data_IF_079479484408
#
_entry.id   IF_079479484408
#
_cell.length_a   1.000
_cell.length_b   1.000
_cell.length_c   1.000
_cell.angle_alpha   90.00
_cell.angle_beta   90.00
_cell.angle_gamma   90.00
#
_symmetry.space_group_name_H-M   'P 1'
#
loop_
_entity.id
_entity.type
_entity.pdbx_description
1 polymer ?
#
# COMPACT_ATOMS: atom_id res chain seq x y z
N UNK A 1 -24.84 -12.36 -21.93
CA UNK A 1 -24.63 -12.55 -20.28
C UNK A 1 -24.99 -10.92 -20.18
N UNK A 2 -25.99 -10.69 -19.21
CA UNK A 2 -25.90 -9.39 -18.73
C UNK A 2 -24.98 -8.98 -17.95
N UNK A 3 -24.33 -7.46 -18.43
CA UNK A 3 -23.28 -7.38 -16.95
C UNK A 3 -24.63 -6.59 -16.05
N UNK A 4 -24.85 -6.66 -15.10
CA UNK A 4 -25.76 -5.96 -14.20
C UNK A 4 -24.67 -6.38 -12.96
N UNK A 5 -23.95 -6.11 -13.38
CA UNK A 5 -22.43 -5.95 -11.89
C UNK A 5 -22.08 -4.96 -11.07
N UNK A 6 -22.74 -3.98 -12.13
CA UNK A 6 -21.96 -2.55 -11.15
C UNK A 6 -22.88 -1.73 -10.52
N UNK A 7 -23.96 -2.09 -9.78
CA UNK A 7 -24.46 -1.25 -8.93
C UNK A 7 -24.23 -1.68 -7.18
N UNK A 8 -23.65 -2.64 -7.14
CA UNK A 8 -22.80 -3.45 -5.70
C UNK A 8 -21.91 -2.11 -5.61
N UNK A 9 -21.18 -1.82 -6.10
CA UNK A 9 -19.65 -0.86 -5.81
C UNK A 9 -19.84 0.17 -4.90
N UNK A 10 -21.21 0.46 -4.58
CA UNK A 10 -21.38 1.67 -3.85
C UNK A 10 -21.90 1.02 -2.66
N UNK A 11 -22.35 0.19 -2.02
CA UNK A 11 -22.36 -0.15 -0.80
C UNK A 11 -21.54 -0.03 0.25
N UNK A 12 -21.24 0.53 1.27
CA UNK A 12 -20.56 0.31 2.14
C UNK A 12 -20.59 -0.65 3.07
N UNK A 13 -19.41 -1.35 3.42
CA UNK A 13 -19.36 -2.30 4.12
C UNK A 13 -18.90 -2.03 5.56
N UNK A 14 -19.54 -2.47 6.77
CA UNK A 14 -18.73 -1.40 7.82
C UNK A 14 -18.20 -2.85 8.93
N UNK A 15 -18.26 -4.49 8.16
CA UNK A 15 -17.40 -5.16 8.54
C UNK A 15 -15.91 -5.43 8.51
N UNK A 16 -15.68 -5.16 6.78
CA UNK A 16 -14.60 -5.08 5.92
C UNK A 16 -13.66 -4.15 6.05
N UNK A 17 -12.48 -4.36 7.38
CA UNK A 17 -11.61 -4.15 7.97
C UNK A 17 -10.59 -3.95 6.98
N UNK A 18 -10.27 -4.98 5.63
CA UNK A 18 -9.12 -5.19 5.25
C UNK A 18 -9.42 -4.60 3.95
N UNK A 19 -10.20 -3.75 3.55
CA UNK A 19 -10.51 -2.80 2.44
C UNK A 19 -9.83 -1.64 2.16
N UNK A 20 -9.27 -0.97 1.80
CA UNK A 20 -8.70 0.39 1.19
C UNK A 20 -9.47 1.31 0.54
N UNK A 21 -10.43 0.74 -0.11
CA UNK A 21 -11.94 1.10 -0.84
C UNK A 21 -12.85 1.30 -0.02
N UNK A 22 -13.07 0.46 0.62
CA UNK A 22 -14.45 0.65 1.89
C UNK A 22 -14.01 1.35 3.39
N UNK A 23 -12.87 1.35 3.36
CA UNK A 23 -12.44 2.74 4.08
C UNK A 23 -12.95 3.99 3.84
N UNK A 24 -12.17 3.85 2.25
CA UNK A 24 -12.37 5.31 1.35
C UNK A 24 -13.32 6.32 1.20
N UNK A 25 -14.75 4.59 1.07
CA UNK A 25 -16.19 4.92 0.92
C UNK A 25 -17.19 5.34 2.32
N UNK A 26 -16.20 4.51 3.15
CA UNK A 26 -16.88 5.18 4.47
C UNK A 26 -16.20 6.55 5.45
N UNK A 27 -15.02 6.88 4.76
CA UNK A 27 -14.45 8.46 5.16
C UNK A 27 -15.86 9.66 4.54
N UNK A 28 -15.43 8.82 2.99
CA UNK A 28 -16.62 10.03 1.75
C UNK A 28 -18.22 9.97 2.51
N UNK A 29 -18.50 9.10 3.15
CA UNK A 29 -19.67 8.68 3.49
C UNK A 29 -19.82 9.84 4.53
N UNK A 30 -18.88 10.36 5.35
CA UNK A 30 -19.06 11.25 6.89
C UNK A 30 -18.79 12.49 6.04
N UNK A 31 -18.69 13.18 5.17
CA UNK A 31 -18.13 14.24 3.90
C UNK A 31 -19.95 14.44 3.59
N UNK A 32 -20.41 13.71 3.08
CA UNK A 32 -21.47 13.76 1.81
C UNK A 32 -23.14 14.30 3.07
N UNK A 33 -23.94 13.99 2.62
CA UNK A 33 -25.20 14.29 3.14
C UNK A 33 -25.89 13.13 4.01
N UNK A 34 -25.17 12.65 4.56
CA UNK A 34 -24.99 11.56 6.27
C UNK A 34 -25.54 12.25 6.86
N UNK A 35 -26.99 11.72 8.19
CA UNK A 35 -27.36 11.90 9.16
C UNK A 35 -26.58 11.69 10.17
N UNK A 36 -26.51 12.38 11.64
CA UNK A 36 -25.89 11.90 12.57
C UNK A 36 -25.16 10.48 12.95
N UNK A 37 -26.66 9.83 12.18
CA UNK A 37 -26.09 8.34 13.04
C UNK A 37 -25.37 7.50 11.63
N UNK A 38 -24.62 8.06 10.25
CA UNK A 38 -24.11 7.26 9.60
C UNK A 38 -22.92 8.13 9.84
N UNK A 39 -22.70 9.37 10.35
CA UNK A 39 -21.71 10.07 10.82
C UNK A 39 -20.75 9.59 11.82
N UNK A 40 -21.68 9.26 12.97
CA UNK A 40 -21.63 8.43 14.14
C UNK A 40 -21.09 6.90 13.74
N UNK A 41 -21.80 6.08 12.85
CA UNK A 41 -20.99 4.82 12.00
C UNK A 41 -20.00 4.86 11.81
N UNK A 42 -19.65 5.77 10.91
CA UNK A 42 -18.62 5.94 10.06
C UNK A 42 -17.20 6.54 10.86
N UNK A 43 -17.25 7.20 11.74
CA UNK A 43 -16.41 7.15 13.24
C UNK A 43 -15.72 6.47 14.24
N UNK A 44 -17.07 5.37 14.17
CA UNK A 44 -17.38 4.17 15.40
C UNK A 44 -15.90 3.55 14.12
N UNK A 45 -16.72 3.39 12.65
CA UNK A 45 -15.59 2.38 12.12
C UNK A 45 -14.02 2.77 11.88
N UNK A 46 -13.82 3.79 11.18
CA UNK A 46 -12.81 4.69 11.85
C UNK A 46 -12.04 3.58 12.71
N UNK A 47 -12.59 4.31 14.09
CA UNK A 47 -11.93 3.96 15.24
C UNK A 47 -11.49 2.25 15.60
N UNK A 48 -12.64 1.39 15.01
CA UNK A 48 -12.57 0.11 14.92
C UNK A 48 -11.40 -0.81 14.34
N UNK A 49 -11.35 0.11 13.36
CA UNK A 49 -10.49 -0.14 11.84
C UNK A 49 -9.01 0.14 12.34
N UNK A 50 -8.64 1.36 12.60
CA UNK A 50 -6.97 1.94 13.41
C UNK A 50 -7.16 0.90 14.89
N UNK A 51 -7.81 0.28 15.79
CA UNK A 51 -7.78 0.71 16.72
C UNK A 51 -7.59 -1.79 16.89
N UNK A 52 -7.46 -2.16 15.60
CA UNK A 52 -7.83 -3.52 15.24
C UNK A 52 -6.11 -3.24 15.03
N UNK A 53 -5.21 -4.64 14.47
CA UNK A 53 -4.49 -4.95 14.51
C UNK A 53 -3.41 -4.33 13.02
N UNK A 54 -3.79 -2.75 12.68
CA UNK A 54 -3.61 -1.89 11.97
C UNK A 54 -2.37 -1.24 12.59
N UNK A 55 -0.83 -1.44 11.83
CA UNK A 55 0.02 -0.58 12.56
C UNK A 55 -0.04 0.41 11.72
N UNK A 56 1.16 1.18 11.92
CA UNK A 56 1.56 2.57 11.31
C UNK A 56 1.95 2.21 10.30
N UNK A 57 2.83 1.48 9.85
CA UNK A 57 3.35 1.40 8.83
C UNK A 57 2.10 1.16 7.37
N UNK A 58 1.02 0.87 7.87
CA UNK A 58 0.26 0.83 7.05
C UNK A 58 -1.11 2.03 6.44
N UNK A 59 -0.53 3.00 8.01
CA UNK A 59 -1.98 3.74 8.10
C UNK A 59 -1.08 4.99 7.50
N UNK A 60 -2.21 5.68 6.44
CA UNK A 60 -2.20 7.33 6.17
C UNK A 60 -2.43 8.25 6.81
N UNK A 61 -1.17 8.34 6.86
CA UNK A 61 -1.07 9.33 8.43
C UNK A 61 -1.45 10.97 8.27
N UNK A 62 -1.85 11.34 7.14
CA UNK A 62 -2.31 12.45 6.58
C UNK A 62 -3.42 12.46 6.55
N UNK A 63 -4.32 11.57 6.04
CA UNK A 63 -6.06 11.08 6.21
C UNK A 63 -6.15 11.03 7.38
N UNK A 64 -5.53 10.08 8.16
CA UNK A 64 -6.02 10.14 9.31
C UNK A 64 -5.98 11.29 10.36
N UNK A 65 -5.02 11.99 10.49
CA UNK A 65 -4.36 13.30 11.16
C UNK A 65 -6.04 14.56 10.72
N UNK A 66 -6.22 14.28 9.16
CA UNK A 66 -7.58 15.29 8.76
C UNK A 66 -8.85 14.65 9.01
N UNK A 67 -8.69 13.16 9.03
CA UNK A 67 -10.45 12.79 9.47
C UNK A 67 -10.52 13.10 11.08
N UNK A 68 -9.80 12.64 12.03
CA UNK A 68 -9.44 13.17 13.29
C UNK A 68 -10.08 14.64 13.60
N UNK A 69 -9.39 15.44 13.19
CA UNK A 69 -10.03 16.96 12.90
C UNK A 69 -11.41 17.54 12.37
N UNK A 70 -11.64 16.77 11.26
CA UNK A 70 -13.01 16.65 10.68
C UNK A 70 -14.29 16.15 11.53
N UNK A 71 -13.64 15.20 12.38
CA UNK A 71 -14.69 14.71 13.14
C UNK A 71 -14.91 15.78 14.55
N UNK A 72 -13.51 16.23 15.25
CA UNK A 72 -13.59 17.35 16.06
C UNK A 72 -14.43 18.25 15.79
N UNK A 73 -14.22 19.09 14.39
CA UNK A 73 -15.27 19.79 14.19
C UNK A 73 -16.33 19.78 13.58
N UNK A 74 -17.03 18.35 13.99
CA UNK A 74 -18.47 18.29 13.80
C UNK A 74 -19.51 18.57 14.57
N UNK A 75 -20.65 19.61 14.28
CA UNK A 75 -21.73 20.12 15.37
C UNK A 75 -22.20 18.71 16.28
N UNK A 76 -22.22 17.54 16.34
CA UNK A 76 -22.49 16.64 17.36
C UNK A 76 -21.54 15.73 17.72
N UNK A 77 -22.19 16.38 19.50
CA UNK A 77 -21.33 15.65 20.63
C UNK A 77 -21.39 14.07 20.40
N UNK A 78 -22.38 13.71 19.46
CA UNK A 78 -22.61 12.32 19.46
C UNK A 78 -21.13 11.68 18.58
N UNK A 79 -21.38 11.66 17.30
CA UNK A 79 -20.43 12.11 16.61
C UNK A 79 -18.90 11.63 17.16
N UNK A 80 -18.72 12.85 17.87
CA UNK A 80 -17.28 13.08 18.08
C UNK A 80 -16.90 12.21 19.40
N UNK A 81 -18.02 11.79 20.60
CA UNK A 81 -17.52 11.11 21.41
C UNK A 81 -17.19 9.76 20.74
N UNK A 82 -17.80 8.96 19.63
CA UNK A 82 -16.85 7.66 19.29
C UNK A 82 -15.36 7.66 18.99
N UNK A 83 -14.88 8.65 18.65
CA UNK A 83 -13.31 8.74 18.45
C UNK A 83 -12.70 8.80 19.91
N UNK A 84 -13.91 8.81 21.47
CA UNK A 84 -12.67 8.90 22.55
C UNK A 84 -12.47 7.13 22.82
N UNK A 85 -12.53 6.26 22.11
CA UNK A 85 -12.24 5.31 21.81
C UNK A 85 -11.07 4.43 21.05
N UNK A 86 -10.31 5.31 20.39
CA UNK A 86 -9.10 5.25 19.63
C UNK A 86 -8.13 5.90 20.34
N UNK A 87 -7.30 4.49 20.12
CA UNK A 87 -5.50 4.22 20.60
C UNK A 87 -5.48 4.98 19.80
N UNK A 88 -4.94 6.18 19.81
CA UNK A 88 -4.04 6.66 18.84
C UNK A 88 -2.62 6.35 18.73
N UNK A 89 -2.17 5.85 17.73
CA UNK A 89 -0.82 5.82 18.12
C UNK A 89 -0.09 7.17 17.33
N UNK A 90 0.03 8.04 16.71
CA UNK A 90 0.46 9.02 15.86
C UNK A 90 0.31 10.15 16.52
N UNK A 91 0.92 10.86 17.45
CA UNK A 91 0.20 12.43 18.35
C UNK A 91 1.31 13.45 17.56
N UNK A 92 2.50 13.51 17.25
CA UNK A 92 3.51 14.67 16.24
C UNK A 92 2.51 15.48 15.63
N UNK A 93 2.05 15.71 14.47
CA UNK A 93 1.17 16.01 13.52
C UNK A 93 0.22 16.37 14.27
N UNK A 94 -0.30 15.81 14.58
CA UNK A 94 -2.11 16.24 15.25
C UNK A 94 -2.23 17.61 15.70
N UNK A 95 -1.30 17.32 16.72
CA UNK A 95 -1.21 18.94 17.35
C UNK A 95 -0.77 20.39 16.13
N UNK A 96 0.29 20.12 15.06
CA UNK A 96 0.55 20.70 13.97
C UNK A 96 -0.71 21.42 13.53
N UNK A 97 -1.15 20.10 12.70
CA UNK A 97 -2.69 20.48 11.93
C UNK A 97 -3.46 20.92 12.45
N UNK A 98 -3.61 20.65 14.12
CA UNK A 98 -4.47 21.56 14.20
C UNK A 98 -4.75 22.80 14.52
N UNK A 99 -3.54 23.73 15.25
CA UNK A 99 -3.33 25.35 15.22
C UNK A 99 -3.31 25.28 14.10
N UNK A 100 -2.84 24.66 12.65
CA UNK A 100 -2.84 25.47 11.57
C UNK A 100 -3.99 25.18 10.65
N UNK A 101 -5.10 24.70 11.25
CA UNK A 101 -6.14 24.21 10.60
C UNK A 101 -7.32 25.85 10.40
N UNK A 102 -7.94 26.18 9.67
CA UNK A 102 -8.19 27.47 9.08
C UNK A 102 -9.77 27.66 10.08
N UNK A 103 -10.29 26.28 10.23
CA UNK A 103 -11.28 26.48 11.26
C UNK A 103 -11.23 26.68 12.46
N UNK A 104 -9.94 26.27 13.12
CA UNK A 104 -9.75 26.38 14.62
C UNK A 104 -9.92 27.42 15.67
N UNK A 105 -9.60 28.75 15.45
CA UNK A 105 -10.21 30.26 16.12
C UNK A 105 -11.37 30.46 16.00
N UNK A 106 -12.07 30.22 14.64
CA UNK A 106 -13.32 30.71 14.60
C UNK A 106 -14.17 29.52 15.64
N UNK A 107 -13.99 28.07 15.29
CA UNK A 107 -14.43 27.24 16.29
C UNK A 107 -14.51 26.98 17.56
N UNK A 108 -13.20 27.10 18.14
CA UNK A 108 -13.03 27.17 19.94
C UNK A 108 -13.53 28.64 20.18
N UNK A 109 -13.40 29.94 19.06
CA UNK A 109 -14.30 31.34 19.80
C UNK A 109 -16.21 30.97 19.84
N UNK A 110 -16.55 30.55 19.00
CA UNK A 110 -17.64 29.91 18.86
C UNK A 110 -18.04 29.17 20.13
N UNK A 111 -17.34 28.01 19.62
CA UNK A 111 -17.92 26.92 21.29
C UNK A 111 -17.55 27.41 22.56
N UNK A 112 -16.35 28.21 22.63
CA UNK A 112 -15.87 28.53 24.29
C UNK A 112 -17.16 29.52 24.48
N UNK A 113 -18.01 30.33 23.96
CA UNK A 113 -19.13 30.93 24.23
C UNK A 113 -20.44 30.43 24.16
N UNK A 114 -20.75 29.92 23.75
CA UNK A 114 -22.02 28.71 22.94
C UNK A 114 -21.58 28.00 24.41
N UNK A 115 -21.23 26.72 24.51
CA UNK A 115 -20.75 25.46 25.74
C UNK A 115 -19.44 25.26 25.32
N UNK A 116 -18.90 26.26 26.38
CA UNK A 116 -17.54 25.84 27.26
C UNK A 116 -17.16 24.85 27.40
N UNK A 117 -18.55 23.62 28.35
CA UNK A 117 -17.85 22.15 28.67
C UNK A 117 -18.01 21.17 27.67
N UNK A 118 -18.67 21.63 26.24
CA UNK A 118 -17.97 20.43 25.34
C UNK A 118 -16.76 21.15 25.06
N UNK A 119 -16.51 22.25 24.93
CA UNK A 119 -15.08 22.15 24.07
C UNK A 119 -14.04 22.03 24.81
N UNK A 120 -14.17 22.05 26.56
CA UNK A 120 -13.13 21.73 27.36
C UNK A 120 -13.06 19.66 27.03
N UNK A 121 -14.23 19.30 26.95
CA UNK A 121 -14.86 17.76 27.00
C UNK A 121 -14.25 17.10 25.40
N UNK A 122 -14.07 17.92 24.63
CA UNK A 122 -13.90 17.70 23.39
C UNK A 122 -11.91 17.56 23.03
N UNK A 123 -11.25 19.02 23.78
CA UNK A 123 -9.75 18.95 24.20
C UNK A 123 -9.70 17.95 24.75
N UNK A 124 -9.96 17.33 26.13
CA UNK A 124 -9.70 16.18 26.69
C UNK A 124 -9.84 15.05 26.01
N UNK A 125 -10.64 15.01 25.00
CA UNK A 125 -10.68 13.63 24.41
C UNK A 125 -9.33 13.47 23.22
N UNK A 126 -9.40 14.58 23.25
CA UNK A 126 -7.43 14.79 21.99
C UNK A 126 -6.93 14.58 22.54
N UNK A 127 -6.38 14.86 24.01
CA UNK A 127 -5.33 14.50 24.68
C UNK A 127 -5.20 13.40 25.30
N UNK A 128 -6.45 12.50 25.89
CA UNK A 128 -6.71 11.42 26.18
C UNK A 128 -6.02 10.32 24.94
N UNK A 129 -6.40 10.56 23.56
CA UNK A 129 -6.45 9.54 22.85
C UNK A 129 -4.58 10.02 22.50
N UNK A 130 -4.34 11.38 22.94
CA UNK A 130 -2.69 11.44 22.44
C UNK A 130 -1.80 11.55 23.36
N UNK A 131 -1.42 10.02 24.01
CA UNK A 131 -0.56 10.57 25.25
C UNK A 131 0.49 11.25 25.28
N UNK A 132 1.31 10.75 23.77
CA UNK A 132 2.60 11.21 23.53
C UNK A 132 2.78 12.87 23.68
N UNK A 133 1.75 13.79 23.50
CA UNK A 133 1.65 15.19 23.31
C UNK A 133 2.13 15.34 24.51
N UNK A 134 2.69 14.88 25.97
CA UNK A 134 2.89 15.12 27.13
C UNK A 134 3.67 15.88 27.04
N UNK A 135 5.27 16.04 26.05
CA UNK A 135 6.08 16.43 25.84
C UNK A 135 5.30 17.95 25.00
N UNK A 136 4.40 18.01 24.19
CA UNK A 136 4.12 19.01 23.64
C UNK A 136 2.92 20.08 24.63
N UNK A 137 3.23 21.77 24.37
CA UNK A 137 2.65 22.66 24.83
C UNK A 137 0.52 22.38 24.66
N UNK A 138 0.24 21.22 24.90
CA UNK A 138 -1.22 20.56 24.57
C UNK A 138 -2.04 20.42 25.28
N UNK A 139 -2.46 22.07 26.10
CA UNK A 139 -3.24 22.02 27.26
C UNK A 139 -4.39 23.26 26.29
N UNK A 140 -5.72 22.67 27.32
CA UNK A 140 -6.69 24.09 27.03
C UNK A 140 -6.17 25.56 26.91
N UNK A 141 -5.01 26.08 28.21
CA UNK A 141 -4.57 27.15 28.17
C UNK A 141 -4.03 28.02 27.17
N UNK A 142 -2.72 27.08 26.76
CA UNK A 142 -1.82 27.33 25.60
C UNK A 142 -2.59 27.05 24.32
N UNK A 143 -3.98 26.35 24.25
CA UNK A 143 -4.84 26.49 23.15
C UNK A 143 -5.50 27.99 22.54
N UNK A 144 -6.07 28.41 24.38
CA UNK A 144 -6.53 29.74 23.86
C UNK A 144 -5.87 31.02 24.07
N UNK A 145 -4.06 30.77 24.36
CA UNK A 145 -3.50 31.92 24.13
C UNK A 145 -2.93 32.01 22.47
N UNK A 146 -3.04 31.16 21.56
CA UNK A 146 -2.83 30.98 20.42
C UNK A 146 -4.19 31.63 19.54
N UNK A 147 -5.20 31.47 20.17
CA UNK A 147 -6.47 31.89 20.04
C UNK A 147 -6.27 33.72 20.17
N UNK A 148 -6.24 33.71 21.49
CA UNK A 148 -5.79 35.11 21.86
C UNK A 148 -5.10 36.11 20.81
N UNK A 149 -3.77 35.42 20.63
CA UNK A 149 -2.62 35.71 20.19
C UNK A 149 -2.95 36.62 18.72
N UNK A 150 -3.73 35.74 17.75
CA UNK A 150 -4.18 35.64 16.28
C UNK A 150 -5.03 36.77 15.82
N UNK A 151 -6.39 36.62 17.07
CA UNK A 151 -6.98 37.82 17.10
C UNK A 151 -6.29 39.03 17.76
N UNK A 152 -5.54 38.91 18.32
CA UNK A 152 -4.55 40.29 17.83
C UNK A 152 -3.64 40.99 16.90
N UNK A 153 -3.45 40.11 15.94
CA UNK A 153 -3.09 40.23 14.72
C UNK A 153 -4.11 40.90 13.73
N UNK A 154 -4.80 40.99 13.15
CA UNK A 154 -6.26 41.30 12.53
C UNK A 154 -5.93 43.11 12.15
N UNK A 155 -4.60 43.53 11.80
CA UNK A 155 -4.39 44.65 10.95
C UNK A 155 -3.09 44.95 10.13
N UNK A 156 -3.11 44.52 9.21
CA UNK A 156 -2.65 45.05 7.68
C UNK A 156 -3.04 44.81 6.67
N UNK A 157 -4.04 45.32 6.00
CA UNK A 157 -4.66 44.84 4.79
C UNK A 157 -3.44 45.28 3.59
N UNK A 158 -3.54 44.46 2.68
CA UNK A 158 -3.74 44.46 1.10
C UNK A 158 -2.57 45.80 0.69
N UNK A 159 -1.28 45.64 0.17
CA UNK A 159 -1.70 46.21 -1.10
C UNK A 159 -1.09 45.07 -2.37
N UNK A 160 -1.85 44.64 -2.98
CA UNK A 160 -1.06 44.35 -4.24
C UNK A 160 -0.98 44.94 -5.50
N UNK A 161 0.58 45.14 -5.32
CA UNK A 161 1.06 45.81 -6.67
C UNK A 161 1.10 44.85 -7.77
N UNK A 162 -0.05 44.69 -9.23
CA UNK A 162 -0.11 43.88 -10.21
C UNK A 162 0.63 44.67 -10.90
N UNK A 163 2.19 44.34 -11.18
CA UNK A 163 3.03 45.38 -11.96
C UNK A 163 3.28 43.95 -13.00
N UNK A 164 2.42 43.77 -14.17
CA UNK A 164 2.44 42.82 -15.20
C UNK A 164 3.54 43.61 -16.39
N UNK A 165 5.03 43.04 -16.17
CA UNK A 165 5.50 43.36 -16.80
C UNK A 165 5.86 42.34 -17.92
N UNK A 166 5.64 42.57 -18.83
CA UNK A 166 5.64 41.48 -20.23
C UNK A 166 7.16 41.38 -20.69
N UNK A 167 7.63 40.85 -20.14
CA UNK A 167 9.30 40.35 -20.84
C UNK A 167 8.84 39.07 -21.47
N UNK A 168 8.47 38.77 -22.82
CA UNK A 168 9.44 38.29 -23.85
C UNK A 168 10.46 37.91 -23.92
N UNK A 169 10.93 37.30 -22.80
CA UNK A 169 12.29 36.73 -23.13
C UNK A 169 11.57 35.39 -24.24
N UNK A 170 12.57 35.31 -25.08
CA UNK A 170 12.71 34.46 -26.07
C UNK A 170 13.53 33.40 -25.31
N UNK A 171 13.42 32.95 -24.09
CA UNK A 171 14.05 31.96 -23.53
C UNK A 171 14.10 30.51 -24.76
N UNK A 172 15.14 30.49 -25.10
CA UNK A 172 14.92 29.29 -25.82
C UNK A 172 15.56 28.35 -24.74
N UNK A 173 13.99 27.34 -25.19
CA UNK A 173 13.24 26.59 -24.23
C UNK A 173 14.26 25.13 -24.73
N UNK A 174 15.10 24.45 -24.23
CA UNK A 174 15.67 23.33 -24.54
C UNK A 174 15.00 22.38 -25.11
N UNK A 175 14.55 21.65 -26.22
CA UNK A 175 13.79 20.73 -26.59
C UNK A 175 13.83 19.20 -25.98
N UNK A 176 12.41 19.32 -25.53
CA UNK A 176 12.32 18.06 -24.83
C UNK A 176 12.91 16.96 -24.97
N UNK A 177 13.39 16.26 -26.11
CA UNK A 177 14.65 15.18 -26.70
C UNK A 177 16.14 15.43 -26.32
N UNK A 178 16.24 17.06 -26.17
CA UNK A 178 17.70 17.33 -25.59
C UNK A 178 17.75 17.17 -24.04
N UNK A 179 16.68 17.74 -23.56
CA UNK A 179 16.45 17.22 -22.01
C UNK A 179 16.29 15.74 -21.63
N UNK A 180 15.81 14.83 -22.23
CA UNK A 180 15.44 13.07 -21.81
C UNK A 180 16.55 13.12 -22.47
N UNK A 181 17.58 13.34 -23.26
CA UNK A 181 19.16 13.10 -23.32
C UNK A 181 20.30 13.09 -22.17
N UNK A 182 20.23 14.41 -21.89
CA UNK A 182 20.75 15.16 -20.90
C UNK A 182 20.04 14.08 -19.32
N UNK A 183 19.17 14.26 -19.12
CA UNK A 183 18.51 13.20 -17.87
C UNK A 183 18.91 11.73 -17.82
N UNK A 184 18.78 10.92 -19.12
CA UNK A 184 19.31 9.79 -19.38
C UNK A 184 20.44 9.44 -19.34
N UNK A 185 21.39 10.38 -19.47
CA UNK A 185 22.70 10.55 -19.31
C UNK A 185 23.56 10.58 -17.75
N UNK A 186 22.78 11.86 -17.51
CA UNK A 186 22.93 12.27 -16.18
C UNK A 186 22.53 11.34 -14.96
N UNK A 187 21.55 10.47 -15.15
CA UNK A 187 20.92 9.38 -14.24
C UNK A 187 21.26 7.99 -15.05
N UNK A 188 22.08 7.48 -14.24
CA UNK A 188 22.87 5.89 -14.83
C UNK A 188 21.33 4.75 -14.39
N UNK A 189 20.86 5.42 -15.32
CA UNK A 189 19.12 3.93 -15.27
C UNK A 189 19.72 3.02 -15.97
N UNK A 190 20.42 2.72 -16.54
CA UNK A 190 21.50 1.69 -17.62
C UNK A 190 21.78 0.89 -16.11
N UNK A 191 21.64 0.80 -15.22
CA UNK A 191 22.53 0.14 -13.70
C UNK A 191 20.89 -0.17 -13.30
N UNK A 192 19.74 0.67 -13.15
CA UNK A 192 18.43 0.20 -12.86
C UNK A 192 17.66 -1.15 -13.11
N UNK A 193 18.27 -0.98 -15.08
CA UNK A 193 17.82 -2.16 -15.69
C UNK A 193 18.31 -3.57 -15.57
N UNK A 194 19.74 -3.50 -15.48
CA UNK A 194 20.55 -4.60 -15.17
C UNK A 194 20.22 -4.91 -14.12
N UNK A 195 19.43 -3.82 -12.59
CA UNK A 195 19.63 -4.16 -11.49
C UNK A 195 18.20 -4.85 -11.51
N UNK A 196 17.36 -4.19 -11.86
CA UNK A 196 15.82 -5.13 -12.29
C UNK A 196 15.79 -5.99 -12.52
N UNK A 197 16.52 -6.86 -13.86
CA UNK A 197 16.86 -7.94 -14.12
C UNK A 197 17.59 -9.17 -13.25
N UNK A 198 18.26 -8.33 -12.03
CA UNK A 198 18.88 -9.37 -10.89
C UNK A 198 17.95 -8.86 -9.89
N UNK A 199 16.69 -8.04 -9.41
CA UNK A 199 15.68 -7.70 -8.70
C UNK A 199 14.71 -8.68 -8.04
N UNK A 200 14.24 -9.59 -9.41
CA UNK A 200 13.88 -10.84 -9.55
C UNK A 200 14.72 -11.55 -8.07
N UNK A 201 15.64 -11.48 -8.13
CA UNK A 201 16.28 -11.82 -6.85
C UNK A 201 16.78 -11.38 -5.67
N UNK A 202 16.88 -9.65 -5.73
CA UNK A 202 17.29 -8.45 -4.56
C UNK A 202 16.95 -7.13 -5.18
N UNK A 203 16.00 -6.65 -3.90
CA UNK A 203 15.20 -5.47 -3.82
C UNK A 203 16.20 -4.53 -3.97
N UNK A 204 16.27 -3.41 -4.68
CA UNK A 204 17.23 -2.00 -5.24
C UNK A 204 16.98 -1.22 -3.81
N UNK A 205 18.05 -1.17 -3.13
CA UNK A 205 17.99 0.14 -1.77
C UNK A 205 18.05 1.70 -3.36
N UNK A 206 16.67 2.40 -3.20
CA UNK A 206 16.43 3.02 -4.04
C UNK A 206 17.35 4.86 -3.26
N UNK A 207 17.24 4.49 -2.50
CA UNK A 207 17.78 5.89 -1.54
C UNK A 207 18.69 7.34 -1.59
N UNK A 208 19.96 6.45 -2.55
CA UNK A 208 20.73 7.26 -3.02
C UNK A 208 20.33 8.00 -4.74
N UNK A 209 19.32 7.38 -5.00
CA UNK A 209 19.00 7.89 -6.44
C UNK A 209 17.96 8.97 -6.52
N UNK A 210 16.85 9.06 -5.26
CA UNK A 210 15.96 9.84 -5.00
C UNK A 210 16.05 11.26 -5.12
N UNK A 211 17.44 11.35 -4.48
CA UNK A 211 18.49 12.63 -4.66
C UNK A 211 18.37 13.32 -5.74
N UNK A 212 19.56 12.72 -6.02
CA UNK A 212 20.08 13.05 -7.94
C UNK A 212 18.44 13.35 -8.43
N UNK A 213 17.50 12.58 -8.77
CA UNK A 213 16.21 12.86 -9.65
C UNK A 213 15.72 14.19 -8.52
N UNK A 214 15.94 14.33 -7.52
CA UNK A 214 15.17 15.53 -7.08
C UNK A 214 15.60 16.76 -7.23
N UNK A 215 17.48 16.66 -7.35
CA UNK A 215 17.68 17.72 -7.35
C UNK A 215 17.71 17.94 -9.47
N UNK A 216 17.74 16.96 -9.71
CA UNK A 216 17.37 17.89 -11.54
C UNK A 216 16.06 17.99 -11.46
N UNK A 217 14.97 17.57 -10.97
CA UNK A 217 13.81 18.37 -11.21
C UNK A 217 13.47 19.68 -10.59
N UNK A 218 14.27 19.92 -9.49
CA UNK A 218 14.31 21.40 -9.25
C UNK A 218 15.22 22.68 -9.64
N UNK A 219 15.51 22.06 -11.42
CA UNK A 219 16.49 22.47 -12.01
C UNK A 219 15.78 23.65 -12.72
N UNK A 220 14.48 23.60 -13.16
CA UNK A 220 13.50 24.30 -13.43
C UNK A 220 11.87 23.22 -14.00
N UNK A 221 10.42 24.57 -14.12
CA UNK A 221 9.55 23.33 -14.26
C UNK A 221 9.59 22.50 -15.77
N UNK A 222 10.63 22.69 -16.52
CA UNK A 222 10.61 21.72 -18.04
C UNK A 222 11.35 20.77 -17.18
N UNK A 223 12.61 20.87 -16.73
CA UNK A 223 13.07 19.90 -15.70
C UNK A 223 12.16 18.72 -15.80
N UNK A 224 11.20 19.35 -14.55
CA UNK A 224 10.19 18.81 -13.32
C UNK A 224 9.64 17.91 -14.49
N UNK A 225 8.54 18.72 -15.70
CA UNK A 225 8.14 17.89 -16.48
C UNK A 225 8.44 16.58 -17.47
N UNK A 226 9.60 16.83 -17.66
CA UNK A 226 10.46 15.95 -18.70
C UNK A 226 11.22 14.50 -17.87
N UNK A 227 11.38 15.00 -16.78
CA UNK A 227 11.49 14.27 -15.73
C UNK A 227 10.66 13.28 -15.26
N UNK A 228 9.35 13.80 -15.19
CA UNK A 228 8.12 12.98 -14.51
C UNK A 228 7.44 12.20 -15.62
N UNK A 229 7.42 12.44 -16.77
CA UNK A 229 7.64 11.51 -17.98
C UNK A 229 8.48 10.49 -18.17
N UNK A 230 9.63 10.92 -18.31
CA UNK A 230 10.74 9.65 -17.91
C UNK A 230 10.52 8.61 -16.52
N UNK A 231 10.49 9.19 -15.43
CA UNK A 231 10.28 8.28 -14.26
C UNK A 231 8.98 7.46 -14.70
N UNK A 232 8.07 7.89 -14.80
CA UNK A 232 6.69 7.20 -15.11
C UNK A 232 7.42 6.35 -16.29
N UNK A 233 8.12 5.64 -17.15
CA UNK A 233 8.45 4.93 -17.80
C UNK A 233 9.12 3.69 -17.33
N UNK A 234 9.59 3.79 -16.25
CA UNK A 234 10.70 3.24 -14.80
C UNK A 234 9.33 3.03 -14.08
N UNK A 235 10.39 1.66 -13.00
CA UNK A 235 9.80 1.13 -12.39
C UNK A 235 10.74 1.86 -10.94
N UNK A 236 10.04 2.85 -9.87
CA UNK A 236 10.31 3.63 -8.84
C UNK A 236 9.45 3.38 -7.90
N UNK A 237 10.47 2.87 -7.00
CA UNK A 237 10.20 3.08 -5.17
C UNK A 237 9.35 4.32 -5.19
N UNK A 238 8.39 4.61 -4.33
CA UNK A 238 7.88 5.98 -4.11
C UNK A 238 7.22 5.90 -2.41
N UNK A 239 8.23 7.29 -1.95
CA UNK A 239 8.43 6.85 -0.94
C UNK A 239 7.24 8.25 -0.14
N UNK A 240 6.19 8.69 -0.93
CA UNK A 240 5.70 9.84 -0.11
C UNK A 240 4.16 10.04 -1.14
N UNK A 241 3.26 10.75 -0.69
CA UNK A 241 2.02 10.58 -1.25
C UNK A 241 1.73 10.90 -3.08
N UNK A 242 1.02 10.26 -3.50
CA UNK A 242 0.65 10.87 -5.09
C UNK A 242 -0.44 11.12 -5.65
N UNK A 243 0.40 13.00 -5.35
CA UNK A 243 -0.61 13.95 -6.11
C UNK A 243 -0.89 13.58 -7.46
N UNK A 244 -1.42 12.66 -8.05
CA UNK A 244 -1.73 12.45 -9.71
C UNK A 244 -1.88 14.25 -10.42
N UNK A 245 -2.78 14.82 -9.54
CA UNK A 245 -3.63 16.26 -9.75
C UNK A 245 -2.62 17.33 -10.33
N UNK A 246 -1.38 17.48 -9.17
CA UNK A 246 -0.37 18.09 -9.06
C UNK A 246 0.44 18.49 -10.09
N UNK A 247 0.53 19.53 -10.29
CA UNK A 247 1.58 19.68 -11.65
C UNK A 247 3.01 19.45 -11.36
N UNK A 248 3.33 19.63 -10.33
CA UNK A 248 4.69 19.64 -9.40
C UNK A 248 4.75 18.04 -9.12
N UNK A 249 4.06 16.97 -9.47
CA UNK A 249 4.21 15.35 -9.22
C UNK A 249 5.04 14.96 -10.21
N UNK A 250 6.11 14.30 -8.95
CA UNK A 250 7.40 13.54 -10.15
C UNK A 250 6.79 12.01 -10.77
N UNK A 251 5.69 11.66 -9.95
CA UNK A 251 5.44 10.50 -10.26
C UNK A 251 3.58 10.25 -10.48
N UNK A 252 3.09 10.02 -11.66
CA UNK A 252 2.08 10.40 -11.47
C UNK A 252 1.06 9.17 -11.73
N UNK A 253 1.76 8.06 -12.36
CA UNK A 253 1.04 6.96 -12.47
C UNK A 253 1.88 6.00 -12.28
N UNK A 254 2.03 5.28 -10.84
CA UNK A 254 3.78 4.32 -10.40
C UNK A 254 3.27 3.33 -11.10
N UNK A 255 4.32 2.34 -12.26
CA UNK A 255 4.15 1.45 -12.60
C UNK A 255 4.78 -0.24 -11.21
N UNK A 256 5.35 0.49 -10.80
CA UNK A 256 5.85 -0.31 -9.71
C UNK A 256 5.08 0.33 -8.26
N UNK A 257 4.54 -1.10 -7.86
CA UNK A 257 3.72 -0.85 -5.95
C UNK A 257 4.17 -1.72 -5.23
N UNK A 258 5.80 -1.11 -3.87
CA UNK A 258 5.73 -1.52 -3.34
C UNK A 258 4.54 -1.58 -2.07
N UNK A 259 4.18 -2.83 -1.93
CA UNK A 259 3.29 -2.71 -0.65
C UNK A 259 3.42 -1.53 0.79
N UNK A 260 4.68 -2.17 0.91
CA UNK A 260 5.08 -0.68 2.09
C UNK A 260 4.03 0.52 1.88
N UNK A 261 4.48 1.10 0.30
CA UNK A 261 3.81 2.33 -0.18
C UNK A 261 2.40 2.33 0.01
N UNK A 262 1.27 1.28 0.72
CA UNK A 262 -0.07 1.64 0.72
C UNK A 262 -0.21 2.80 1.90
N UNK A 263 0.61 2.96 2.58
CA UNK A 263 0.43 3.98 3.66
C UNK A 263 0.28 5.78 3.10
N UNK A 264 0.58 5.77 1.57
CA UNK A 264 0.87 6.93 0.55
C UNK A 264 -0.67 7.20 -0.22
N UNK A 265 -1.44 6.17 -0.46
CA UNK A 265 -2.68 6.18 -1.26
C UNK A 265 -3.56 7.03 -0.29
N UNK A 266 -4.34 8.07 -0.95
CA UNK A 266 -5.13 9.09 -0.22
C UNK A 266 -6.38 8.41 -0.17
N UNK A 267 -6.54 8.22 1.37
CA UNK A 267 -7.51 7.57 1.47
C UNK A 267 -8.99 8.78 2.13
N UNK A 268 -8.85 10.23 2.30
CA UNK A 268 -9.59 11.03 2.31
C UNK A 268 -10.08 11.50 1.29
N UNK A 269 -9.63 11.65 -0.16
CA UNK A 269 -9.55 12.20 -1.54
C UNK A 269 -10.70 11.50 -2.43
N UNK A 270 -11.34 10.37 -1.56
CA UNK A 270 -12.68 9.45 -2.20
C UNK A 270 -11.81 7.86 -3.13
N UNK A 271 -12.87 7.37 -3.68
CA UNK A 271 -12.47 6.02 -3.82
C UNK A 271 -11.81 6.34 -5.54
N UNK A 272 -12.26 7.14 -6.27
CA UNK A 272 -11.70 7.61 -7.75
C UNK A 272 -10.37 8.00 -7.59
N UNK A 273 -9.79 8.14 -6.91
CA UNK A 273 -8.55 9.26 -6.39
C UNK A 273 -7.49 7.90 -5.90
N UNK A 274 -8.63 6.96 -5.21
CA UNK A 274 -7.57 5.59 -4.63
C UNK A 274 -7.46 4.72 -5.46
N UNK A 275 -8.71 4.22 -6.38
CA UNK A 275 -8.21 3.96 -7.24
C UNK A 275 -7.59 4.00 -7.94
N UNK A 276 -7.59 5.63 -8.82
CA UNK A 276 -6.52 5.95 -10.09
C UNK A 276 -5.03 6.26 -9.54
N UNK A 277 -4.95 5.86 -8.31
CA UNK A 277 -3.53 5.95 -8.17
C UNK A 277 -2.62 4.63 -8.28
N UNK A 278 -3.28 3.74 -7.99
CA UNK A 278 -3.25 2.11 -8.54
C UNK A 278 -3.47 1.61 -10.11
N UNK A 279 -4.21 2.31 -10.74
CA UNK A 279 -4.40 2.06 -12.20
C UNK A 279 -3.65 1.80 -12.99
N UNK A 280 -2.80 2.13 -13.07
CA UNK A 280 -1.21 1.77 -13.71
C UNK A 280 0.21 1.20 -13.28
N UNK A 281 -0.51 0.45 -12.12
CA UNK A 281 0.66 -0.21 -11.70
C UNK A 281 0.42 -1.86 -12.76
N UNK A 282 2.04 -2.18 -12.84
CA UNK A 282 2.11 -2.90 -13.87
C UNK A 282 2.69 -4.47 -12.81
N UNK A 283 3.56 -4.01 -11.64
CA UNK A 283 4.54 -4.89 -11.12
C UNK A 283 3.67 -4.87 -9.23
N UNK A 284 3.27 -5.51 -9.08
CA UNK A 284 3.28 -5.35 -7.32
C UNK A 284 4.25 -6.18 -6.77
N UNK A 285 4.58 -5.38 -5.50
CA UNK A 285 5.77 -6.07 -4.91
C UNK A 285 5.27 -6.25 -3.23
N UNK A 286 5.57 -7.27 -2.46
CA UNK A 286 5.31 -7.53 -1.22
C UNK A 286 6.39 -8.12 -0.96
N UNK A 287 7.25 -7.61 0.93
CA UNK A 287 8.24 -8.33 1.40
C UNK A 287 7.21 -8.63 2.60
N UNK A 288 7.11 -10.29 2.64
CA UNK A 288 6.47 -10.65 4.25
C UNK A 288 7.34 -10.19 5.18
N UNK A 289 6.95 -9.98 6.53
CA UNK A 289 7.00 -10.00 7.76
C UNK A 289 6.50 -10.29 8.74
N UNK A 290 6.27 -12.04 8.39
CA UNK A 290 6.10 -13.26 9.01
C UNK A 290 7.47 -13.73 9.24
N UNK A 291 8.89 -13.70 8.82
CA UNK A 291 9.85 -14.03 9.71
C UNK A 291 10.37 -13.45 11.32
N UNK A 292 9.33 -12.07 11.18
CA UNK A 292 9.82 -11.30 12.16
C UNK A 292 8.23 -12.02 13.19
N UNK A 293 7.40 -12.51 13.03
CA UNK A 293 6.84 -13.52 14.32
C UNK A 293 7.72 -14.12 15.08
N UNK A 294 8.49 -14.86 14.76
CA UNK A 294 9.20 -15.89 15.79
C UNK A 294 10.60 -14.80 16.21
N UNK A 295 10.73 -13.95 15.55
CA UNK A 295 12.30 -13.08 16.15
C UNK A 295 12.16 -12.00 17.37
N UNK A 296 13.16 -12.69 18.47
CA UNK A 296 13.07 -11.65 19.48
C UNK A 296 12.85 -10.17 19.14
N UNK A 297 13.85 -9.69 18.32
CA UNK A 297 13.96 -8.02 17.71
C UNK A 297 12.99 -7.97 16.65
N UNK A 298 11.89 -7.61 16.23
CA UNK A 298 10.99 -7.22 15.47
C UNK A 298 11.30 -5.69 15.26
N UNK A 299 11.66 -5.72 14.00
CA UNK A 299 12.00 -4.40 12.59
C UNK A 299 11.08 -3.34 12.17
N UNK A 300 9.78 -4.03 12.69
CA UNK A 300 9.17 -2.86 11.87
C UNK A 300 8.07 -2.41 12.98
N UNK A 301 8.17 -2.62 14.45
CA UNK A 301 7.78 -2.22 15.41
C UNK A 301 8.32 -0.79 15.89
N UNK A 302 6.98 0.30 15.01
CA UNK A 302 6.58 1.48 15.12
C UNK A 302 6.40 1.93 16.72
N UNK A 303 7.07 2.07 17.61
CA UNK A 303 7.12 2.37 18.95
C UNK A 303 7.42 1.04 19.93
N UNK A 304 7.62 1.92 21.39
CA UNK A 304 7.55 1.13 22.22
C UNK A 304 6.35 0.29 22.77
N UNK A 305 5.41 -0.26 21.67
CA UNK A 305 4.80 -1.02 22.06
C UNK A 305 5.15 -2.31 21.48
N UNK A 306 4.80 -3.66 22.82
CA UNK A 306 5.08 -4.50 22.89
C UNK A 306 5.22 -5.49 21.99
N UNK A 307 6.48 -6.20 21.59
CA UNK A 307 6.54 -7.01 20.13
C UNK A 307 5.94 -8.12 19.96
N UNK A 308 5.44 -8.17 21.00
CA UNK A 308 4.53 -9.73 20.82
C UNK A 308 3.24 -9.34 20.36
N UNK A 309 2.62 -8.04 20.54
CA UNK A 309 1.40 -7.73 20.00
C UNK A 309 1.43 -7.40 18.71
N UNK A 310 2.75 -7.24 18.27
CA UNK A 310 3.04 -6.92 16.92
C UNK A 310 3.33 -8.02 16.33
N UNK A 311 3.65 -9.24 16.36
CA UNK A 311 4.20 -10.64 16.38
C UNK A 311 2.50 -11.20 16.20
N UNK A 312 1.52 -11.56 17.26
CA UNK A 312 0.49 -11.66 17.18
C UNK A 312 -0.47 -11.09 15.99
N UNK A 313 -0.21 -9.74 15.74
CA UNK A 313 -1.13 -9.01 15.18
C UNK A 313 -0.62 -9.71 13.23
N UNK A 314 0.73 -9.98 13.00
CA UNK A 314 0.87 -10.21 11.76
C UNK A 314 -0.07 -11.52 11.25
N UNK A 315 -0.18 -12.86 12.10
CA UNK A 315 -1.40 -13.80 11.81
C UNK A 315 -2.58 -13.69 11.52
N UNK A 316 -3.14 -12.51 12.37
CA UNK A 316 -4.43 -11.76 12.01
C UNK A 316 -5.02 -11.35 10.70
N UNK A 317 -6.35 -12.16 10.52
CA UNK A 317 -6.97 -11.74 9.60
C UNK A 317 -7.14 -9.97 8.75
N UNK A 318 -6.82 -9.20 10.15
CA UNK A 318 -7.20 -7.82 9.76
C UNK A 318 -5.60 -7.40 9.76
N UNK A 319 -5.00 -7.59 9.79
CA UNK A 319 -3.52 -7.43 9.34
C UNK A 319 -3.06 -6.12 8.43
N UNK A 320 -2.82 -7.34 6.89
CA UNK A 320 -2.69 -6.90 5.73
C UNK A 320 -4.03 -5.65 5.37
N UNK A 321 -3.66 -4.85 4.35
CA UNK A 321 -4.48 -3.69 4.17
C UNK A 321 -4.89 -4.15 2.79
N UNK A 322 -6.02 -4.48 1.69
CA UNK A 322 -6.00 -4.98 -0.05
C UNK A 322 -6.25 -3.79 -0.05
N UNK A 323 -5.38 -3.66 -1.10
CA UNK A 323 -5.01 -2.25 -2.38
C UNK A 323 -6.48 -2.11 -3.00
N UNK A 324 -6.35 -0.58 -3.74
CA UNK A 324 -7.33 -1.10 -4.60
C UNK A 324 -7.36 -1.78 -5.96
N UNK A 325 -8.18 -1.89 -6.89
CA UNK A 325 -7.60 -3.33 -7.72
C UNK A 325 -6.97 -2.47 -9.00
N UNK A 326 -6.32 -3.30 -9.38
CA UNK A 326 -4.77 -2.70 -10.31
C UNK A 326 -4.74 -3.19 -11.68
N UNK A 327 -5.74 -2.89 -12.36
CA UNK A 327 -6.04 -3.15 -13.67
C UNK A 327 -5.19 -3.54 -14.70
N UNK A 328 -4.20 -2.77 -14.62
CA UNK A 328 -2.86 -2.94 -15.50
C UNK A 328 -1.74 -4.25 -14.77
N UNK A 329 -2.15 -4.73 -14.07
CA UNK A 329 -0.71 -5.72 -13.03
C UNK A 329 -0.73 -7.01 -14.03
N UNK A 330 0.66 -7.07 -14.64
CA UNK A 330 1.48 -8.14 -14.82
C UNK A 330 2.05 -8.89 -14.12
N UNK A 331 2.09 -8.17 -12.96
CA UNK A 331 4.04 -8.97 -12.37
C UNK A 331 3.57 -8.94 -11.03
N UNK A 332 3.47 -9.86 -10.23
CA UNK A 332 3.82 -10.01 -8.64
C UNK A 332 4.89 -10.94 -8.10
N UNK A 333 5.31 -10.13 -7.16
CA UNK A 333 6.89 -10.31 -6.46
C UNK A 333 6.36 -10.65 -4.95
N UNK A 334 6.14 -11.73 -4.71
CA UNK A 334 6.12 -12.15 -3.28
C UNK A 334 7.40 -12.65 -2.49
N UNK A 335 7.87 -12.04 -1.57
CA UNK A 335 9.31 -12.44 -1.00
C UNK A 335 9.74 -12.55 0.57
N UNK A 336 10.03 -13.68 1.36
CA UNK A 336 10.03 -13.98 2.24
C UNK A 336 8.80 -14.06 2.90
N UNK A 337 7.83 -14.93 2.35
CA UNK A 337 6.52 -15.91 2.57
C UNK A 337 7.32 -17.06 3.50
N UNK A 338 6.42 -17.02 4.24
CA UNK A 338 6.56 -18.30 5.04
C UNK A 338 4.89 -19.22 4.72
N UNK A 339 4.04 -18.32 4.61
CA UNK A 339 2.72 -19.37 4.70
C UNK A 339 2.42 -20.05 6.10
N UNK A 340 2.70 -19.12 6.90
CA UNK A 340 2.28 -20.19 8.49
C UNK A 340 0.56 -19.66 8.67
N UNK A 341 -0.02 -18.06 7.85
CA UNK A 341 -1.32 -17.85 8.44
C UNK A 341 -1.72 -17.44 7.24
N UNK A 342 -2.88 -17.30 7.11
CA UNK A 342 -4.02 -17.00 5.92
C UNK A 342 -4.10 -15.35 5.45
N UNK A 343 -3.61 -14.77 6.43
CA UNK A 343 -3.17 -12.98 5.77
C UNK A 343 -2.67 -12.68 4.80
N UNK A 344 -1.55 -13.31 4.47
CA UNK A 344 -0.84 -12.88 3.31
C UNK A 344 -1.57 -13.94 1.90
N UNK A 345 -2.06 -15.09 2.16
CA UNK A 345 -2.77 -15.48 1.57
C UNK A 345 -4.17 -15.49 1.08
N UNK A 346 -5.04 -14.27 1.76
CA UNK A 346 -6.12 -13.71 1.48
C UNK A 346 -6.14 -12.52 0.54
N UNK A 347 -4.80 -11.63 1.25
CA UNK A 347 -4.14 -10.85 0.32
C UNK A 347 -4.11 -10.83 -1.04
N UNK A 348 -3.18 -12.13 -1.39
CA UNK A 348 -2.92 -12.47 -2.82
C UNK A 348 -3.67 -12.92 -3.47
N UNK A 349 -4.84 -13.74 -3.00
CA UNK A 349 -5.80 -14.63 -3.15
C UNK A 349 -6.98 -12.82 -3.66
N UNK A 350 -7.15 -11.68 -3.06
CA UNK A 350 -7.75 -10.57 -3.08
C UNK A 350 -7.23 -10.02 -4.58
N UNK A 351 -5.87 -9.53 -4.72
CA UNK A 351 -5.38 -8.96 -5.47
C UNK A 351 -5.36 -9.89 -6.55
N UNK A 352 -5.19 -11.28 -7.16
CA UNK A 352 -6.00 -11.80 -8.13
C UNK A 352 -7.15 -11.89 -8.75
N UNK A 353 -7.78 -12.08 -7.29
CA UNK A 353 -9.48 -12.25 -7.94
C UNK A 353 -9.78 -10.54 -8.22
N UNK A 354 -9.42 -10.24 -8.04
CA UNK A 354 -9.84 -8.06 -8.35
C UNK A 354 -8.75 -7.32 -9.30
N UNK A 355 -7.56 -8.16 -9.86
CA UNK A 355 -7.36 -8.04 -11.40
C UNK A 355 -7.75 -8.51 -12.42
N UNK A 356 -8.05 -7.70 -13.38
CA UNK A 356 -8.79 -7.78 -14.55
C UNK A 356 -7.66 -9.03 -15.65
N UNK A 357 -8.84 -10.10 -15.74
CA UNK A 357 -8.73 -11.19 -16.58
C UNK A 357 -8.85 -11.93 -17.40
N UNK A 358 -9.06 -10.75 -18.92
CA UNK A 358 -9.04 -10.39 -20.25
C UNK A 358 -8.32 -11.40 -20.67
N UNK A 359 -8.99 -11.46 -22.26
CA UNK A 359 -7.11 -11.91 -22.86
C UNK A 359 -6.56 -11.32 -23.00
N UNK A 360 -6.28 -9.91 -23.04
CA UNK A 360 -5.50 -8.98 -23.61
C UNK A 360 -5.14 -8.56 -21.85
N UNK A 361 -5.34 -7.99 -21.06
CA UNK A 361 -5.36 -8.03 -19.98
C UNK A 361 -5.45 -8.69 -18.50
N UNK A 362 -4.08 -9.19 -17.88
CA UNK A 362 -3.89 -10.16 -16.79
C UNK A 362 -2.46 -10.25 -16.15
N UNK A 363 -2.42 -10.76 -15.31
CA UNK A 363 -0.96 -11.21 -14.62
C UNK A 363 -0.59 -12.48 -15.48
N UNK A 364 0.61 -11.84 -15.88
CA UNK A 364 1.27 -12.48 -17.07
C UNK A 364 2.71 -13.52 -16.25
N UNK A 365 3.42 -12.88 -15.17
CA UNK A 365 4.30 -13.02 -14.09
C UNK A 365 4.03 -13.22 -12.72
N UNK A 366 4.15 -14.72 -11.92
CA UNK A 366 3.94 -14.67 -10.55
C UNK A 366 5.23 -15.02 -10.36
N UNK A 367 6.07 -14.55 -9.04
CA UNK A 367 7.51 -14.71 -8.54
C UNK A 367 7.11 -14.99 -7.04
N UNK A 368 7.09 -16.16 -6.31
CA UNK A 368 7.33 -16.20 -4.94
C UNK A 368 8.49 -16.51 -4.50
N UNK A 369 8.58 -15.74 -3.11
CA UNK A 369 10.30 -16.59 -2.75
C UNK A 369 10.26 -16.97 -0.81
N UNK A 370 9.66 -18.27 -0.90
CA UNK A 370 9.23 -19.18 0.25
C UNK A 370 11.13 -18.73 1.29
N UNK A 371 10.47 -18.50 2.82
CA UNK A 371 11.66 -18.86 4.04
C UNK A 371 11.76 -19.30 5.05
N UNK A 372 11.55 -20.66 4.83
CA UNK A 372 10.72 -20.87 6.11
C UNK A 372 12.29 -21.63 6.98
N UNK A 373 12.00 -21.33 8.41
CA UNK A 373 12.65 -22.31 9.22
C UNK A 373 12.45 -23.85 9.46
N UNK A 374 13.51 -24.72 10.02
CA UNK A 374 13.04 -25.72 10.39
C UNK A 374 11.77 -26.25 10.92
N UNK A 375 11.07 -25.45 11.79
CA UNK A 375 10.25 -25.92 12.54
C UNK A 375 8.89 -25.99 12.19
N UNK A 376 8.68 -25.26 11.19
CA UNK A 376 7.30 -24.78 10.18
C UNK A 376 6.40 -26.03 10.23
N UNK A 377 5.25 -25.77 9.77
CA UNK A 377 4.04 -26.15 9.23
C UNK A 377 4.18 -25.90 7.53
N UNK A 378 3.55 -26.71 6.60
CA UNK A 378 3.42 -26.50 5.08
C UNK A 378 3.47 -24.94 4.93
N UNK A 379 4.09 -24.53 3.62
CA UNK A 379 3.31 -23.31 2.77
C UNK A 379 2.58 -22.98 2.05
N UNK A 380 1.65 -22.76 2.89
CA UNK A 380 0.34 -22.72 1.93
C UNK A 380 0.51 -21.68 1.04
N UNK A 381 -0.07 -22.62 -0.40
CA UNK A 381 0.07 -21.83 -1.57
C UNK A 381 -0.90 -21.80 -2.86
N UNK A 382 -2.04 -21.90 -1.95
CA UNK A 382 -3.77 -22.19 -2.33
C UNK A 382 -4.05 -21.25 -3.25
N UNK A 383 -3.29 -20.02 -3.31
CA UNK A 383 -3.89 -18.86 -3.95
C UNK A 383 -3.03 -18.72 -5.51
N UNK A 384 -2.55 -20.27 -5.53
CA UNK A 384 -2.06 -20.65 -7.18
C UNK A 384 -3.22 -20.90 -7.72
N UNK A 385 -4.30 -21.58 -7.40
CA UNK A 385 -5.31 -22.34 -7.58
C UNK A 385 -6.23 -21.11 -8.34
N UNK A 386 -6.91 -20.33 -7.92
CA UNK A 386 -7.40 -18.95 -8.12
C UNK A 386 -6.46 -17.96 -9.29
N UNK A 387 -4.71 -17.96 -9.36
CA UNK A 387 -4.29 -17.36 -9.97
C UNK A 387 -4.14 -18.07 -11.38
N UNK A 388 -4.18 -19.51 -11.42
CA UNK A 388 -4.20 -20.56 -12.86
C UNK A 388 -6.04 -20.38 -13.34
N UNK A 389 -6.65 -20.17 -12.57
CA UNK A 389 -8.01 -20.58 -13.30
C UNK A 389 -8.29 -19.06 -13.70
N UNK A 390 -8.35 -18.24 -12.86
CA UNK A 390 -8.58 -16.78 -13.66
C UNK A 390 -7.60 -16.17 -14.45
N UNK A 391 -6.19 -16.37 -14.27
CA UNK A 391 -5.09 -15.73 -15.28
C UNK A 391 -4.70 -16.90 -16.59
N UNK A 392 -5.35 -17.77 -16.54
CA UNK A 392 -4.74 -18.58 -17.96
C UNK A 392 -4.37 -18.28 -18.81
N UNK A 393 -5.58 -16.95 -19.98
CA UNK A 393 -5.19 -16.81 -21.01
C UNK A 393 -3.70 -15.37 -21.06
N UNK A 394 -3.19 -15.42 -20.22
CA UNK A 394 -2.87 -14.31 -20.01
C UNK A 394 -1.25 -15.05 -19.06
N UNK A 395 -1.39 -15.18 -18.13
CA UNK A 395 -0.28 -16.04 -17.20
C UNK A 395 0.53 -16.95 -18.71
N UNK A 396 2.36 -16.53 -17.95
CA UNK A 396 3.24 -16.84 -19.04
C UNK A 396 4.02 -17.41 -18.16
N UNK A 397 4.48 -16.95 -16.70
CA UNK A 397 5.17 -18.08 -16.14
C UNK A 397 5.28 -17.85 -14.64
N UNK A 398 4.85 -19.34 -13.52
CA UNK A 398 5.13 -19.51 -12.04
C UNK A 398 6.56 -19.50 -12.05
N UNK A 399 6.71 -19.09 -11.16
CA UNK A 399 8.11 -19.11 -10.11
C UNK A 399 8.48 -19.49 -8.73
N UNK A 400 8.57 -20.58 -7.67
CA UNK A 400 8.75 -20.44 -6.80
C UNK A 400 10.08 -20.72 -6.04
N UNK A 401 10.64 -20.01 -5.96
CA UNK A 401 11.88 -20.88 -4.96
C UNK A 401 11.10 -20.90 -3.34
N UNK A 402 12.06 -22.17 -3.87
CA UNK A 402 11.76 -22.35 -1.98
C UNK A 402 13.62 -23.71 -1.63
N UNK A 403 14.05 -22.80 -0.92
CA UNK A 403 15.26 -23.23 -0.67
C UNK A 403 15.46 -24.93 0.05
N UNK A 404 14.77 -24.29 1.60
CA UNK A 404 14.12 -25.26 2.85
C UNK A 404 13.12 -26.16 3.13
N UNK A 405 12.66 -26.50 1.78
CA UNK A 405 11.40 -27.69 1.93
C UNK A 405 11.53 -28.43 2.92
N UNK A 406 10.40 -28.67 3.86
CA UNK A 406 10.30 -29.74 4.59
C UNK A 406 9.81 -30.86 4.06
N UNK A 407 9.52 -32.25 5.08
CA UNK A 407 8.73 -33.16 4.22
C UNK A 407 7.21 -33.13 3.90
N UNK A 408 6.43 -31.77 4.58
CA UNK A 408 4.91 -31.80 4.83
C UNK A 408 4.99 -30.75 3.33
N UNK A 409 5.59 -29.77 2.94
CA UNK A 409 5.79 -29.20 2.02
C UNK A 409 5.59 -29.62 0.79
N UNK A 410 6.28 -30.97 0.17
CA UNK A 410 5.81 -31.95 -0.94
C UNK A 410 4.77 -31.94 -1.03
N UNK A 411 4.00 -32.54 -0.02
CA UNK A 411 2.48 -33.36 -0.26
C UNK A 411 1.88 -32.05 -0.74
N UNK A 412 1.81 -31.01 0.21
CA UNK A 412 1.05 -29.64 -0.33
C UNK A 412 1.29 -28.99 -1.33
N UNK A 413 2.48 -28.92 -2.31
CA UNK A 413 2.77 -28.72 -3.30
C UNK A 413 2.30 -29.67 -4.40
N UNK A 414 2.17 -31.10 -4.21
CA UNK A 414 1.98 -31.64 -5.36
C UNK A 414 0.47 -32.00 -4.95
N UNK A 415 0.00 -31.82 -4.41
CA UNK A 415 -1.19 -31.50 -4.25
C UNK A 415 -2.22 -30.36 -4.78
N UNK A 416 -1.58 -29.07 -4.51
CA UNK A 416 -2.00 -27.81 -5.44
C UNK A 416 -1.70 -28.00 -7.06
N UNK A 417 -0.09 -28.75 -6.99
CA UNK A 417 0.38 -28.37 -8.59
C UNK A 417 -0.45 -29.62 -9.05
N UNK A 418 -1.20 -30.84 -9.16
CA UNK A 418 -2.46 -31.56 -9.58
C UNK A 418 -3.51 -31.25 -9.84
N UNK A 419 -3.78 -29.97 -8.97
CA UNK A 419 -5.03 -29.63 -9.44
C UNK A 419 -4.98 -28.60 -10.62
N UNK A 420 -3.77 -27.81 -10.51
CA UNK A 420 -3.53 -26.60 -11.48
C UNK A 420 -3.09 -27.16 -12.90
N UNK A 421 -2.21 -28.31 -13.06
CA UNK A 421 -1.50 -29.15 -14.05
C UNK A 421 -2.29 -29.20 -15.20
N UNK A 422 -3.89 -29.47 -15.63
CA UNK A 422 -4.44 -29.82 -16.42
C UNK A 422 -4.39 -28.10 -17.12
N UNK A 423 -4.67 -27.32 -16.14
CA UNK A 423 -4.48 -25.53 -17.05
C UNK A 423 -3.11 -25.09 -17.53
N UNK A 424 -1.91 -26.00 -16.91
CA UNK A 424 -0.75 -25.38 -17.18
C UNK A 424 -0.18 -26.51 -18.58
N UNK A 425 -0.70 -27.55 -18.46
CA UNK A 425 -0.44 -28.08 -19.97
C UNK A 425 -1.08 -27.34 -20.84
N UNK A 426 -2.20 -26.92 -20.70
CA UNK A 426 -3.42 -26.64 -22.08
C UNK A 426 -2.57 -25.14 -22.59
N UNK A 427 -2.01 -24.64 -21.76
CA UNK A 427 -1.69 -23.15 -22.47
C UNK A 427 -0.02 -23.05 -22.45
N UNK A 428 0.87 -24.06 -22.07
CA UNK A 428 2.31 -23.93 -21.56
C UNK A 428 2.59 -23.31 -21.10
N UNK A 429 2.20 -22.71 -19.91
CA UNK A 429 3.03 -21.25 -18.89
C UNK A 429 4.63 -22.46 -18.35
N UNK A 430 5.61 -21.14 -18.13
CA UNK A 430 6.81 -21.72 -18.00
C UNK A 430 6.27 -21.67 -16.12
N UNK A 431 6.49 -23.07 -15.42
CA UNK A 431 6.94 -23.64 -14.26
C UNK A 431 8.31 -23.87 -13.30
N UNK A 432 8.66 -23.17 -12.48
CA UNK A 432 10.04 -23.11 -12.28
C UNK A 432 9.89 -23.48 -10.78
N UNK A 433 10.61 -23.99 -10.31
CA UNK A 433 10.44 -24.27 -8.70
C UNK A 433 12.11 -24.57 -8.56
N UNK A 434 12.77 -23.08 -8.65
CA UNK A 434 14.09 -22.76 -7.70
C UNK A 434 14.58 -23.67 -6.26
N UNK A 435 15.30 -24.43 -6.73
CA UNK A 435 16.22 -25.10 -5.27
C UNK A 435 17.01 -25.15 -5.58
N UNK A 436 18.36 -24.53 -4.53
CA UNK A 436 19.90 -24.81 -4.83
C UNK A 436 20.46 -25.78 -5.56
N UNK A 437 19.51 -27.08 -5.13
CA UNK A 437 19.52 -28.30 -5.79
C UNK A 437 18.37 -28.83 -6.24
N UNK A 438 18.29 -28.84 -7.78
CA UNK A 438 16.76 -29.25 -8.63
C UNK A 438 16.90 -30.60 -8.54
N UNK A 439 17.84 -31.53 -8.95
CA UNK A 439 17.74 -33.02 -8.76
C UNK A 439 17.47 -33.20 -7.51
N UNK A 440 18.07 -33.08 -6.42
CA UNK A 440 17.47 -33.25 -4.35
C UNK A 440 16.03 -32.95 -4.56
N UNK A 441 15.65 -31.81 -4.85
CA UNK A 441 14.19 -31.82 -5.15
C UNK A 441 13.71 -32.29 -6.25
N UNK A 442 13.86 -32.99 -7.01
CA UNK A 442 12.77 -34.05 -7.75
C UNK A 442 13.21 -35.06 -7.28
N UNK A 443 14.29 -35.79 -7.24
CA UNK A 443 14.13 -37.41 -6.13
C UNK A 443 13.21 -37.22 -4.98
N UNK A 444 13.42 -35.73 -4.37
CA UNK A 444 12.61 -35.74 -3.05
C UNK A 444 11.20 -36.13 -3.30
N UNK A 445 10.92 -35.09 -4.51
CA UNK A 445 9.50 -34.61 -4.80
C UNK A 445 8.67 -36.22 -5.29
N UNK A 446 9.65 -37.17 -6.16
CA UNK A 446 9.06 -38.61 -6.42
C UNK A 446 8.99 -39.05 -5.87
N UNK A 447 9.14 -39.53 -4.42
CA UNK A 447 8.45 -40.23 -2.90
C UNK A 447 7.14 -39.56 -2.97
N UNK A 448 6.71 -38.68 -2.81
CA UNK A 448 5.44 -38.16 -2.85
C UNK A 448 4.38 -38.67 -3.71
N UNK A 449 4.98 -38.89 -4.56
CA UNK A 449 4.00 -39.62 -5.31
C UNK A 449 3.60 -40.75 -5.65
N UNK A 450 2.38 -40.91 -5.49
CA UNK A 450 1.93 -41.89 -5.23
C UNK A 450 0.27 -42.27 -6.34
N UNK A 451 0.65 -43.02 -7.73
CA UNK A 451 -0.08 -42.61 -8.65
C UNK A 451 0.00 -42.24 -10.02
N UNK A 452 -0.95 -43.01 -11.05
CA UNK A 452 -1.02 -41.77 -12.41
C UNK A 452 -0.78 -40.30 -12.40
N UNK A 453 -1.50 -40.37 -11.70
CA UNK A 453 -2.08 -38.24 -11.57
C UNK A 453 -0.53 -38.02 -11.20
N UNK A 454 0.45 -38.28 -10.21
CA UNK A 454 1.04 -37.80 -9.53
C UNK A 454 2.76 -37.86 -10.15
N UNK A 455 2.68 -38.95 -10.85
CA UNK A 455 3.54 -39.26 -11.96
C UNK A 455 3.38 -38.03 -13.06
N UNK A 456 2.14 -37.78 -13.35
CA UNK A 456 2.28 -37.03 -14.51
C UNK A 456 2.76 -35.27 -14.04
N UNK A 457 2.57 -35.30 -12.32
CA UNK A 457 2.84 -34.03 -12.09
C UNK A 457 4.75 -33.86 -12.29
N UNK A 458 5.10 -35.05 -11.54
CA UNK A 458 6.52 -35.46 -11.71
C UNK A 458 7.21 -35.12 -13.44
N UNK A 459 6.95 -36.20 -13.70
CA UNK A 459 7.15 -35.65 -15.75
C UNK A 459 7.35 -34.38 -16.02
N UNK A 460 6.31 -33.42 -15.78
CA UNK A 460 5.93 -32.71 -16.17
C UNK A 460 7.20 -31.54 -15.45
N UNK A 461 7.57 -31.84 -14.01
CA UNK A 461 8.71 -30.60 -13.75
C UNK A 461 10.04 -31.32 -14.33
N UNK A 462 10.09 -32.55 -14.46
CA UNK A 462 11.38 -32.93 -15.10
C UNK A 462 11.21 -32.70 -16.44
N UNK A 463 10.27 -32.59 -17.36
CA UNK A 463 10.57 -31.80 -18.49
C UNK A 463 11.03 -30.41 -18.59
N UNK A 464 10.21 -29.66 -17.54
CA UNK A 464 10.53 -28.10 -17.25
C UNK A 464 11.89 -28.08 -16.74
N UNK A 465 12.41 -29.11 -15.98
CA UNK A 465 13.81 -28.65 -15.86
C UNK A 465 14.78 -28.67 -17.67
N UNK A 466 14.50 -29.88 -17.98
CA UNK A 466 15.17 -30.27 -19.69
C UNK A 466 15.10 -29.24 -20.25
N UNK A 467 13.59 -28.14 -20.15
CA UNK A 467 13.53 -27.39 -21.28
C UNK A 467 14.11 -25.83 -21.04
N UNK A 468 14.19 -25.73 -19.73
CA UNK A 468 15.26 -24.60 -19.21
C UNK A 468 16.32 -24.23 -19.28
N UNK A 469 17.09 -25.55 -18.92
CA UNK A 469 18.17 -25.73 -18.08
C UNK A 469 18.39 -25.49 -16.65
N UNK A 470 17.07 -25.44 -15.90
CA UNK A 470 17.04 -25.02 -14.24
C UNK A 470 18.28 -26.39 -14.40
N UNK A 471 19.20 -25.21 -13.64
CA UNK A 471 20.85 -25.92 -12.99
C UNK A 471 20.79 -27.18 -11.96
N UNK A 472 21.19 -27.88 -12.50
CA UNK A 472 22.23 -28.80 -11.75
C UNK A 472 22.60 -29.24 -10.71
#
# INVERSE_FOLDING_TARGET
>A
MDCDSNNNNNKVDYSNFNSLLNLSKIIAQFYGDADEKQRSASVKFFVDYHNSFKFKHYIDNRGYIKFILDVLFDSSLAVFNELAKLNCLLPKDLYDSLIKDKRFVSWFNALSVSDNAQLHHRIQILYDICPNISDTNFNFEKLQEIVQNDTGAAGVGNNAGDDKMSTESLAKSLPDILLEKIISKTVDFSKQRKRYALATNKVINSTEYSKELLNLALVSKHFLKVLSKYINKFHFEWHNYLDANSEYCLLKSPKFFDYNSIRYVPTDKGVEVASQALSGVETFYIKSDEPEMRREEVKRSVGPSMPEVYQAAISEDHYLVYPPPMPCLKQIIVKGYYGDHDAYSLLLSNIIENTLNDAQHGIEHFSLFITKDDTDEYADVDFLQPLVKLHSKTLKSITIHYNDMVTDDYGVLLATLKEILPTIVQHNYKVDINKNDYNSFLRNFKIYCYGEEDDQVYQYLEKQKNKYNLHS
#
